data_IF_041612032604
#
_entry.id   IF_041612032604
#
_cell.length_a   1.000
_cell.length_b   1.000
_cell.length_c   1.000
_cell.angle_alpha   90.00
_cell.angle_beta   90.00
_cell.angle_gamma   90.00
#
_symmetry.space_group_name_H-M   'P 1'
#
loop_
_entity.id
_entity.type
_entity.pdbx_description
1 polymer ?
#
# COMPACT_ATOMS: atom_id res chain seq x y z
N UNK A 1 4.74 -15.03 -18.47
CA UNK A 1 3.78 -14.96 -17.96
C UNK A 1 4.23 -14.87 -16.16
N UNK A 2 4.41 -13.72 -15.74
CA UNK A 2 5.44 -13.60 -14.29
C UNK A 2 4.60 -13.58 -13.36
N UNK A 3 4.85 -13.78 -12.05
CA UNK A 3 4.00 -14.03 -11.45
C UNK A 3 3.37 -12.79 -10.72
N UNK A 4 3.57 -11.55 -10.91
CA UNK A 4 2.54 -10.57 -10.65
C UNK A 4 1.53 -10.61 -11.56
N UNK A 5 1.39 -10.77 -12.94
CA UNK A 5 0.72 -11.14 -13.71
C UNK A 5 0.01 -12.11 -13.52
N UNK A 6 0.01 -13.04 -12.76
CA UNK A 6 -0.89 -14.04 -12.02
C UNK A 6 -1.61 -14.04 -11.16
N UNK A 7 -0.96 -12.93 -10.12
CA UNK A 7 -1.58 -12.32 -9.43
C UNK A 7 -2.85 -11.32 -9.98
N UNK A 8 -2.34 -10.32 -10.89
CA UNK A 8 -3.41 -9.40 -11.27
C UNK A 8 -4.50 -9.81 -12.07
N UNK A 9 -4.10 -11.38 -12.86
CA UNK A 9 -5.59 -12.00 -13.69
C UNK A 9 -6.50 -12.45 -12.30
N UNK A 10 -6.04 -12.72 -10.95
CA UNK A 10 -6.81 -13.54 -10.00
C UNK A 10 -7.44 -12.11 -9.46
N UNK A 11 -6.65 -11.02 -8.71
CA UNK A 11 -7.16 -10.38 -8.00
C UNK A 11 -8.10 -9.15 -9.36
N UNK A 12 -8.08 -9.08 -10.12
CA UNK A 12 -9.13 -8.16 -11.59
C UNK A 12 -9.31 -6.55 -10.54
N UNK A 13 -9.45 -6.50 -9.87
CA UNK A 13 -10.15 -5.06 -8.97
C UNK A 13 -9.75 -4.92 -8.03
N UNK A 14 -9.01 -3.81 -7.44
CA UNK A 14 -9.14 -2.95 -6.16
C UNK A 14 -10.01 -3.05 -5.42
N UNK A 15 -11.59 -2.69 -5.84
CA UNK A 15 -12.70 -2.40 -5.19
C UNK A 15 -13.07 -3.88 -4.67
N UNK A 16 -12.60 -3.99 -3.39
CA UNK A 16 -12.82 -5.15 -2.55
C UNK A 16 -12.34 -5.05 -1.25
N UNK A 17 -12.93 -6.37 -0.17
CA UNK A 17 -13.12 -5.84 1.06
C UNK A 17 -11.28 -6.37 1.64
N UNK A 18 -10.93 -7.03 0.76
CA UNK A 18 -8.94 -7.86 0.53
C UNK A 18 -8.34 -6.82 0.24
N UNK A 19 -8.43 -6.23 0.14
CA UNK A 19 -7.22 -5.25 -1.08
C UNK A 19 -6.33 -5.46 -0.22
N UNK A 20 -6.09 -5.06 1.10
CA UNK A 20 -5.04 -4.71 2.02
C UNK A 20 -4.00 -6.20 1.77
N UNK A 21 -5.03 -7.36 1.60
CA UNK A 21 -4.22 -8.62 2.23
C UNK A 21 -3.73 -8.83 0.53
N UNK A 22 -3.93 -8.39 -0.32
CA UNK A 22 -3.72 -8.03 -1.94
C UNK A 22 -2.28 -7.06 -1.72
N UNK A 23 -2.72 -5.92 -1.09
CA UNK A 23 -1.18 -5.15 -0.95
C UNK A 23 -0.08 -5.94 -0.31
N UNK A 24 -0.43 -6.45 0.48
CA UNK A 24 0.53 -7.31 1.30
C UNK A 24 1.59 -8.58 0.32
N UNK A 25 0.55 -9.25 -0.53
CA UNK A 25 0.93 -10.02 -1.27
C UNK A 25 1.87 -9.26 -2.67
N UNK A 26 1.42 -8.56 -2.84
CA UNK A 26 2.12 -7.84 -4.10
C UNK A 26 4.02 -6.97 -3.44
N UNK A 27 3.56 -6.86 -2.18
CA UNK A 27 4.91 -6.16 -1.43
C UNK A 27 5.81 -7.52 -1.13
N UNK A 28 5.40 -8.98 -1.50
CA UNK A 28 6.31 -9.89 -1.45
C UNK A 28 6.90 -10.09 -2.81
N UNK A 29 6.01 -9.98 -4.29
CA UNK A 29 6.34 -9.88 -5.38
C UNK A 29 7.26 -8.71 -5.65
N UNK A 30 7.12 -7.47 -5.38
CA UNK A 30 7.29 -6.23 -5.61
C UNK A 30 7.99 -5.04 -4.31
N UNK A 31 9.25 -6.25 -3.96
CA UNK A 31 10.16 -5.42 -1.94
C UNK A 31 10.01 -3.99 -2.17
N UNK A 32 10.13 -3.23 -3.41
CA UNK A 32 9.99 -1.76 -3.02
C UNK A 32 8.81 -0.84 -2.79
N UNK A 33 8.04 -1.74 -3.29
CA UNK A 33 6.15 -1.15 -2.98
C UNK A 33 6.34 -1.25 -1.58
N UNK A 34 6.76 -1.88 -0.26
CA UNK A 34 6.96 -1.86 0.63
C UNK A 34 7.14 -0.40 1.04
N UNK A 35 8.13 0.43 0.74
CA UNK A 35 8.19 1.68 1.05
C UNK A 35 7.28 2.97 0.93
N UNK A 36 6.26 2.68 -0.23
CA UNK A 36 4.99 3.26 -1.04
C UNK A 36 4.17 2.71 0.13
N UNK A 37 3.37 1.47 0.48
CA UNK A 37 2.59 1.34 1.82
C UNK A 37 3.01 2.09 2.93
N UNK A 38 4.26 1.93 3.41
CA UNK A 38 4.39 2.67 4.31
C UNK A 38 4.32 4.38 4.47
N UNK A 39 5.29 4.69 3.50
CA UNK A 39 4.69 6.01 3.66
C UNK A 39 3.50 6.48 2.61
N UNK A 40 2.72 5.55 2.31
CA UNK A 40 1.30 6.05 2.61
C UNK A 40 0.47 6.01 3.74
N UNK A 41 0.95 5.41 4.02
CA UNK A 41 -0.13 4.90 5.81
C UNK A 41 0.40 5.85 6.62
N UNK A 42 1.63 6.11 6.27
CA UNK A 42 2.23 7.56 7.42
C UNK A 42 1.53 9.41 7.06
N UNK A 43 1.27 9.40 5.40
CA UNK A 43 0.66 10.26 4.85
C UNK A 43 -0.88 10.35 5.59
N UNK A 44 -1.51 9.10 5.70
CA UNK A 44 -3.02 8.81 5.78
C UNK A 44 -2.87 9.32 7.82
N UNK A 45 -2.18 9.08 8.28
CA UNK A 45 -2.04 9.17 9.86
C UNK A 45 -1.43 10.26 10.48
N UNK A 46 -1.07 11.33 9.36
CA UNK A 46 -0.45 12.62 9.62
C UNK A 46 -2.11 13.43 9.58
N UNK A 47 -2.48 13.28 8.58
CA UNK A 47 -4.30 13.83 8.21
C UNK A 47 -5.30 13.23 9.22
N UNK A 48 -5.08 11.83 9.72
CA UNK A 48 -6.11 11.90 10.79
C UNK A 48 -5.79 12.26 12.32
N UNK A 49 -4.24 12.64 12.82
CA UNK A 49 -3.90 12.95 13.83
C UNK A 49 -3.85 14.56 13.88
N UNK A 50 -4.07 15.01 12.30
CA UNK A 50 -3.76 16.62 13.02
C UNK A 50 -2.45 16.85 13.19
N UNK A 51 -1.65 15.85 12.56
CA UNK A 51 -0.08 16.27 13.14
C UNK A 51 0.68 17.21 12.66
N UNK A 52 1.15 18.09 13.47
CA UNK A 52 1.60 19.63 13.44
C UNK A 52 3.27 19.40 12.46
N UNK A 53 3.66 19.75 11.47
CA UNK A 53 4.66 19.71 10.66
C UNK A 53 5.72 19.88 11.35
N UNK A 54 6.88 19.20 11.28
CA UNK A 54 8.25 19.22 12.14
C UNK A 54 8.89 20.87 11.74
N UNK A 55 8.66 20.99 10.94
CA UNK A 55 9.26 22.56 10.34
C UNK A 55 8.30 23.30 11.46
N UNK A 56 7.36 23.56 11.70
CA UNK A 56 6.51 23.94 12.46
C UNK A 56 6.38 24.18 13.93
N UNK A 57 7.30 22.77 14.65
CA UNK A 57 8.10 23.11 15.90
C UNK A 57 9.00 23.84 16.80
#
# INVERSE_FOLDING_TARGET
>A
MDTAAVASEIQRTWNRPDAAQWAEAYSLIFPHYRLLIESYAKAQQVVMEHEVLDSQR
#
